data_IF_474452216750
#
_entry.id   IF_474452216750
#
_cell.length_a   1.000
_cell.length_b   1.000
_cell.length_c   1.000
_cell.angle_alpha   90.00
_cell.angle_beta   90.00
_cell.angle_gamma   90.00
#
_symmetry.space_group_name_H-M   'P 1'
#
loop_
_entity.id
_entity.type
_entity.pdbx_description
1 polymer ?
#
# COMPACT_ATOMS: atom_id res chain seq x y z
N UNK A 1 8.92 8.50 26.91
CA UNK A 1 7.56 8.56 26.88
C UNK A 1 6.69 9.20 25.00
N UNK A 2 6.57 7.82 24.90
CA UNK A 2 5.84 7.96 23.45
C UNK A 2 4.73 8.63 23.53
N UNK A 3 4.00 9.79 22.89
CA UNK A 3 2.76 10.64 22.39
C UNK A 3 1.74 9.35 22.45
N UNK A 4 0.49 9.03 23.07
CA UNK A 4 -0.26 7.99 22.39
C UNK A 4 -0.52 7.87 21.33
N UNK A 5 -0.44 7.11 20.80
CA UNK A 5 -1.42 7.07 19.14
C UNK A 5 -2.61 7.37 19.17
N UNK A 6 -2.84 8.35 18.00
CA UNK A 6 -4.19 9.43 18.13
C UNK A 6 -5.29 8.84 18.23
N UNK A 7 -6.50 9.29 18.39
CA UNK A 7 -7.78 8.59 18.67
C UNK A 7 -8.30 8.39 17.05
N UNK A 8 -7.32 8.30 15.54
CA UNK A 8 -7.32 7.95 14.82
C UNK A 8 -7.43 6.56 13.99
N UNK A 9 -8.35 6.16 13.66
CA UNK A 9 -8.52 4.88 13.22
C UNK A 9 -7.60 4.81 11.70
N UNK A 10 -6.70 3.54 11.58
CA UNK A 10 -5.61 3.50 10.24
C UNK A 10 -6.27 1.79 10.20
N UNK A 11 -7.17 2.17 8.89
CA UNK A 11 -7.76 0.76 8.25
C UNK A 11 -6.62 0.40 6.87
N UNK A 12 -5.37 0.08 7.88
CA UNK A 12 -4.21 -0.76 6.96
C UNK A 12 -4.40 -2.23 7.48
N UNK A 13 -4.18 -3.11 6.58
CA UNK A 13 -4.13 -4.75 6.70
C UNK A 13 -2.65 -4.89 7.27
N UNK A 14 -1.95 -5.78 8.15
CA UNK A 14 -0.13 -5.55 8.17
C UNK A 14 -0.59 -6.67 6.82
N UNK A 15 1.24 -6.64 6.33
CA UNK A 15 1.44 -7.03 5.49
C UNK A 15 2.88 -8.19 6.02
N UNK A 16 2.29 -9.16 4.94
CA UNK A 16 3.71 -10.16 5.74
C UNK A 16 4.57 -10.75 4.98
N UNK A 17 5.94 -11.38 4.75
CA UNK A 17 6.91 -11.90 3.97
C UNK A 17 7.90 -12.70 4.40
N UNK A 18 8.60 -13.46 4.81
CA UNK A 18 9.79 -13.62 4.61
C UNK A 18 10.10 -13.91 6.47
N UNK A 19 9.10 -13.97 7.11
CA UNK A 19 9.06 -14.07 8.42
C UNK A 19 9.00 -12.71 8.73
N UNK A 20 9.29 -11.65 8.37
CA UNK A 20 8.61 -10.27 8.50
C UNK A 20 6.91 -9.86 8.96
N UNK A 21 6.74 -8.96 9.75
CA UNK A 21 5.22 -8.20 9.67
C UNK A 21 5.66 -7.06 9.61
N UNK A 22 4.88 -6.03 8.60
CA UNK A 22 5.27 -4.49 7.81
C UNK A 22 3.38 -3.97 8.90
N UNK A 23 3.84 -2.93 8.94
CA UNK A 23 2.99 -2.18 9.40
C UNK A 23 3.24 -0.56 8.98
N UNK A 24 2.28 0.29 8.34
CA UNK A 24 2.23 1.96 8.13
C UNK A 24 1.21 2.53 8.97
N UNK A 25 1.36 3.44 9.57
CA UNK A 25 0.37 4.55 9.66
C UNK A 25 0.69 5.99 9.06
N UNK A 26 -0.24 6.95 9.57
CA UNK A 26 -0.21 8.31 8.84
C UNK A 26 -0.72 9.21 10.33
N UNK A 27 -0.83 10.55 9.94
CA UNK A 27 -1.47 11.53 10.94
C UNK A 27 -0.66 11.87 11.83
N UNK A 28 0.62 11.74 11.82
CA UNK A 28 1.23 12.32 12.91
C UNK A 28 1.55 11.39 13.86
N UNK A 29 1.16 10.38 13.82
CA UNK A 29 1.59 8.65 14.43
C UNK A 29 3.12 8.04 14.32
N UNK A 30 3.11 7.11 14.62
CA UNK A 30 4.87 5.93 14.24
C UNK A 30 5.27 6.42 13.30
N UNK A 31 4.32 6.68 12.52
CA UNK A 31 4.86 6.03 10.75
C UNK A 31 4.60 4.55 10.56
N UNK A 32 6.02 4.50 9.86
CA UNK A 32 5.66 2.27 9.87
C UNK A 32 7.00 1.74 10.14
N UNK A 33 6.97 0.54 10.52
CA UNK A 33 7.90 -0.09 10.85
C UNK A 33 7.63 -1.56 10.54
N UNK A 34 8.71 -2.46 10.72
CA UNK A 34 8.76 -3.88 10.36
C UNK A 34 9.17 -4.49 11.80
N UNK A 35 8.45 -5.91 11.70
CA UNK A 35 8.58 -6.75 12.72
C UNK A 35 9.37 -7.85 12.27
N UNK A 36 10.73 -8.26 12.65
CA UNK A 36 11.12 -9.59 12.12
C UNK A 36 10.33 -10.91 13.13
N UNK A 37 9.91 -11.71 12.70
CA UNK A 37 9.28 -13.09 14.00
C UNK A 37 10.01 -14.14 13.41
N UNK A 38 10.54 -14.94 14.74
CA UNK A 38 11.80 -15.87 15.00
C UNK A 38 10.97 -17.16 15.53
N UNK A 39 10.74 -18.60 15.15
CA UNK A 39 10.57 -19.58 16.21
C UNK A 39 11.43 -19.13 17.51
N UNK A 40 10.82 -19.58 18.57
CA UNK A 40 11.50 -20.05 19.99
C UNK A 40 10.91 -21.29 20.48
N UNK A 41 11.76 -21.51 21.82
CA UNK A 41 11.20 -22.94 22.36
C UNK A 41 9.45 -22.88 22.53
N UNK A 42 9.15 -21.85 23.10
CA UNK A 42 7.80 -21.56 23.43
C UNK A 42 7.50 -20.69 22.78
N UNK A 43 7.36 -20.91 21.08
CA UNK A 43 6.22 -20.23 20.26
C UNK A 43 6.76 -19.11 19.46
N UNK A 44 6.33 -18.30 19.23
CA UNK A 44 7.00 -16.95 18.09
C UNK A 44 7.33 -16.02 18.80
N UNK A 45 8.82 -15.29 18.94
CA UNK A 45 9.11 -14.30 19.25
C UNK A 45 9.25 -13.31 18.20
N UNK A 46 9.42 -11.46 18.72
CA UNK A 46 9.45 -10.67 17.45
C UNK A 46 10.34 -9.90 18.11
N UNK A 47 11.11 -9.47 17.15
CA UNK A 47 12.18 -8.04 16.98
C UNK A 47 11.61 -6.64 16.46
N UNK A 48 11.47 -6.16 16.85
CA UNK A 48 11.60 -4.63 15.90
C UNK A 48 12.77 -4.66 15.36
N UNK A 49 12.97 -4.60 13.84
CA UNK A 49 13.75 -4.74 12.55
C UNK A 49 14.25 -3.66 12.60
N UNK A 50 13.09 -2.74 11.85
CA UNK A 50 13.41 -1.21 12.17
C UNK A 50 12.01 -0.30 12.13
N UNK A 51 12.20 0.94 12.10
CA UNK A 51 10.92 1.81 11.79
C UNK A 51 11.41 3.05 11.32
N UNK A 52 10.33 3.57 10.42
CA UNK A 52 10.74 5.61 9.88
C UNK A 52 9.73 6.13 10.44
N UNK A 53 9.59 7.43 10.83
CA UNK A 53 8.34 7.96 11.17
C UNK A 53 8.30 8.83 10.31
N UNK A 54 8.70 8.81 9.03
CA UNK A 54 8.82 9.43 7.66
C UNK A 54 7.22 8.78 6.72
N UNK A 55 7.00 7.30 7.33
CA UNK A 55 5.82 6.53 6.36
C UNK A 55 4.57 6.93 6.58
N UNK A 56 3.83 7.58 5.35
CA UNK A 56 2.72 7.77 5.76
C UNK A 56 1.61 7.78 4.83
N UNK A 57 1.00 6.37 5.49
CA UNK A 57 -0.22 5.37 5.03
C UNK A 57 -1.29 5.44 5.53
N UNK A 58 -2.32 6.66 4.46
CA UNK A 58 -3.53 6.39 5.90
C UNK A 58 -4.61 4.98 5.23
N UNK A 59 -4.56 4.58 3.84
CA UNK A 59 -5.97 3.70 3.95
C UNK A 59 -5.62 2.82 3.57
N UNK A 60 -5.53 1.44 3.05
CA UNK A 60 -5.41 0.31 2.24
C UNK A 60 -3.99 0.16 1.22
N UNK A 61 -3.52 0.86 1.89
CA UNK A 61 -2.33 1.75 1.10
C UNK A 61 -0.94 1.13 0.69
N UNK A 62 -1.28 -0.71 1.00
CA UNK A 62 0.46 -0.96 1.07
C UNK A 62 0.32 -2.61 0.53
N UNK A 63 0.98 -3.13 -0.51
CA UNK A 63 0.74 -4.66 -0.47
C UNK A 63 3.03 -5.23 -0.54
N UNK A 64 2.88 -6.11 -0.24
CA UNK A 64 4.51 -7.01 -0.07
C UNK A 64 4.74 -7.99 -1.21
N UNK A 65 6.02 -8.15 -1.89
CA UNK A 65 6.27 -8.69 -3.64
C UNK A 65 7.48 -8.80 -3.67
N UNK A 66 8.15 -9.95 -3.33
CA UNK A 66 9.09 -10.08 -3.62
C UNK A 66 10.31 -9.60 -2.68
N UNK A 67 9.93 -9.47 -1.47
CA UNK A 67 11.07 -8.91 -0.42
C UNK A 67 10.92 -7.16 -0.38
N UNK A 68 10.62 -6.71 -1.03
CA UNK A 68 9.36 -5.19 -1.26
C UNK A 68 8.32 -4.70 -0.76
N UNK A 69 8.46 -3.88 -0.17
CA UNK A 69 7.11 -3.32 0.27
C UNK A 69 6.89 -2.18 -0.82
N UNK A 70 5.81 -2.07 -1.43
CA UNK A 70 4.84 -0.81 -2.54
C UNK A 70 4.28 0.03 -2.01
N UNK A 71 3.90 1.17 -1.95
CA UNK A 71 2.92 1.50 -0.75
C UNK A 71 2.88 2.77 -1.18
N UNK A 72 1.63 3.58 -0.49
CA UNK A 72 1.13 4.85 -0.75
C UNK A 72 2.08 5.77 0.19
N UNK A 73 2.37 6.68 0.36
CA UNK A 73 2.78 8.09 1.09
C UNK A 73 2.27 9.21 1.19
N UNK A 74 0.72 9.22 1.18
CA UNK A 74 0.00 10.45 0.97
C UNK A 74 0.31 11.27 -0.65
N UNK A 75 0.81 11.83 -0.91
CA UNK A 75 1.15 12.44 -1.77
C UNK A 75 2.21 11.89 -3.15
N UNK A 76 2.25 10.62 -2.91
CA UNK A 76 2.64 9.50 -4.01
C UNK A 76 2.94 7.95 -3.59
N UNK A 77 3.66 7.51 -4.20
CA UNK A 77 3.80 5.77 -3.89
C UNK A 77 5.64 5.84 -3.85
N UNK A 78 6.11 4.79 -3.10
CA UNK A 78 7.04 4.11 -3.11
C UNK A 78 7.33 2.97 -3.03
N UNK A 79 8.45 2.49 -3.18
CA UNK A 79 8.74 1.40 -3.15
C UNK A 79 10.09 0.93 -1.88
N UNK A 80 9.64 0.01 -1.29
CA UNK A 80 11.08 0.32 0.52
C UNK A 80 11.58 -1.57 0.07
N UNK A 81 12.47 -1.96 0.73
CA UNK A 81 13.35 -3.22 1.00
C UNK A 81 12.27 -3.83 2.64
N UNK A 82 12.09 -4.80 2.40
CA UNK A 82 10.78 -5.10 3.58
C UNK A 82 11.99 -5.34 4.54
N UNK A 83 13.46 -5.82 4.61
CA UNK A 83 13.93 -6.00 5.48
C UNK A 83 14.84 -5.24 6.33
N UNK A 84 14.90 -4.33 5.80
CA UNK A 84 15.98 -2.73 5.67
C UNK A 84 15.01 -1.08 6.25
N UNK A 85 13.88 -1.15 5.45
CA UNK A 85 13.03 -0.07 5.49
C UNK A 85 14.13 1.07 4.48
N UNK A 86 14.81 0.40 3.75
CA UNK A 86 15.19 1.28 2.60
C UNK A 86 14.19 1.71 1.48
N UNK A 87 13.93 2.85 1.86
CA UNK A 87 13.31 3.54 -0.07
C UNK A 87 14.18 3.18 -1.31
N UNK A 88 13.78 2.61 -2.51
CA UNK A 88 14.50 2.22 -3.60
C UNK A 88 13.80 3.73 -4.13
N UNK A 89 12.62 3.96 -4.64
CA UNK A 89 12.36 5.20 -5.42
C UNK A 89 10.85 5.46 -4.49
N UNK A 90 10.39 6.59 -5.03
CA UNK A 90 9.03 7.22 -5.19
C UNK A 90 8.56 7.90 -6.15
N UNK A 91 7.17 8.30 -6.66
CA UNK A 91 6.56 8.30 -7.50
C UNK A 91 5.43 9.28 -7.02
N UNK A 92 5.34 10.13 -7.79
CA UNK A 92 3.41 10.89 -7.31
C UNK A 92 2.47 10.51 -7.78
N UNK A 93 2.56 9.24 -8.80
CA UNK A 93 1.34 8.67 -9.15
C UNK A 93 -0.56 9.03 -8.68
N UNK A 94 -1.13 8.05 -8.91
CA UNK A 94 -2.71 9.05 -8.77
C UNK A 94 -3.03 9.56 -7.05
N UNK A 95 -1.78 9.85 -6.58
CA UNK A 95 -2.16 10.51 -5.30
C UNK A 95 -2.29 9.48 -4.15
N UNK A 96 -3.07 10.15 -3.13
CA UNK A 96 -3.74 9.58 -1.84
C UNK A 96 -4.20 8.34 -2.49
N UNK A 97 -4.54 7.02 -2.10
CA UNK A 97 -4.89 5.87 -2.05
C UNK A 97 -4.31 4.50 -1.92
N UNK A 98 -5.71 4.09 -2.38
CA UNK A 98 -5.23 2.16 -1.97
C UNK A 98 -4.64 1.52 -3.56
N UNK A 99 -4.26 0.19 -2.91
CA UNK A 99 -3.48 -0.62 -4.10
C UNK A 99 -3.68 -2.33 -3.79
N UNK A 100 -3.70 -2.68 -4.98
CA UNK A 100 -3.61 -4.42 -5.29
C UNK A 100 -2.74 -4.21 -6.44
N UNK A 101 -1.74 -5.61 -5.95
CA UNK A 101 -0.60 -6.44 -6.87
C UNK A 101 -1.77 -7.52 -7.89
N UNK A 102 -1.47 -7.71 -8.79
CA UNK A 102 -1.69 -8.78 -9.87
C UNK A 102 -0.81 -8.81 -11.14
N UNK A 103 0.09 -9.97 -11.68
CA UNK A 103 0.82 -10.21 -12.35
C UNK A 103 1.79 -8.92 -13.19
N UNK A 104 2.54 -8.95 -12.04
CA UNK A 104 3.46 -7.80 -11.87
C UNK A 104 3.13 -6.46 -11.73
N UNK A 105 2.03 -6.25 -11.83
CA UNK A 105 1.63 -4.97 -11.74
C UNK A 105 0.71 -4.45 -10.61
N UNK A 106 0.92 -3.51 -10.51
CA UNK A 106 0.52 -2.63 -8.98
C UNK A 106 -0.91 -1.65 -9.88
N UNK A 107 -1.99 -1.95 -9.20
CA UNK A 107 -3.50 -1.00 -9.43
C UNK A 107 -3.14 -0.49 -8.46
N UNK A 108 -2.76 0.87 -9.02
CA UNK A 108 -3.15 2.02 -7.42
C UNK A 108 -4.79 2.87 -8.01
N UNK A 109 -5.42 2.74 -6.76
CA UNK A 109 -6.62 3.88 -6.85
C UNK A 109 -6.58 5.15 -5.52
N UNK A 110 -6.67 5.92 -6.41
CA UNK A 110 -6.46 7.55 -5.60
C UNK A 110 -7.17 8.07 -5.31
N UNK A 111 -7.40 8.77 -4.28
CA UNK A 111 -9.29 9.27 -3.57
C UNK A 111 -10.06 10.06 -4.72
N UNK A 112 -9.34 10.49 -5.90
CA UNK A 112 -10.03 11.26 -6.46
C UNK A 112 -10.72 10.56 -7.38
N UNK A 113 -10.51 9.74 -7.80
CA UNK A 113 -11.10 8.37 -8.76
C UNK A 113 -9.82 8.05 -9.62
N UNK A 114 -8.50 8.61 -9.63
CA UNK A 114 -7.59 8.26 -10.56
C UNK A 114 -7.26 6.91 -9.88
N UNK A 115 -7.44 5.97 -11.58
CA UNK A 115 -6.51 4.65 -11.52
C UNK A 115 -5.27 4.76 -12.23
N UNK A 116 -3.95 4.13 -11.43
CA UNK A 116 -3.02 3.95 -12.21
C UNK A 116 -2.49 2.77 -12.20
N UNK A 117 -2.12 2.13 -13.31
CA UNK A 117 -1.36 0.66 -13.39
C UNK A 117 0.67 1.14 -13.47
N UNK A 118 0.95 0.94 -12.32
CA UNK A 118 2.31 0.99 -12.21
C UNK A 118 3.44 -0.36 -12.10
N UNK A 119 4.65 -0.53 -12.98
CA UNK A 119 5.22 -1.72 -12.55
C UNK A 119 5.43 -1.83 -11.20
N UNK A 120 5.39 -3.43 -10.66
CA UNK A 120 5.93 -3.64 -9.48
C UNK A 120 7.32 -4.14 -9.30
N UNK A 121 8.58 -3.01 -10.23
CA UNK A 121 9.62 -3.03 -10.37
C UNK A 121 10.64 -2.34 -9.19
N UNK A 122 11.31 -2.99 -8.18
CA UNK A 122 12.48 -2.89 -7.21
C UNK A 122 13.39 -1.38 -7.98
N UNK A 123 13.80 -1.44 -9.34
CA UNK A 123 14.57 -0.52 -9.91
C UNK A 123 14.17 0.73 -9.76
N UNK A 124 12.71 1.15 -10.45
CA UNK A 124 12.40 2.72 -10.40
C UNK A 124 10.78 2.46 -10.54
N UNK A 125 10.55 3.57 -10.41
CA UNK A 125 9.14 3.60 -10.59
C UNK A 125 8.54 3.75 -11.92
N UNK A 126 7.75 2.84 -12.46
CA UNK A 126 7.61 3.00 -13.84
C UNK A 126 6.16 3.10 -13.85
N UNK A 127 5.17 3.82 -14.07
CA UNK A 127 3.84 4.42 -14.57
C UNK A 127 3.27 3.75 -16.34
N UNK A 128 2.83 2.67 -15.94
CA UNK A 128 2.15 2.12 -17.51
C UNK A 128 1.04 3.14 -18.18
N UNK A 129 -0.02 3.04 -17.00
CA UNK A 129 -1.21 3.61 -17.84
C UNK A 129 -1.39 4.73 -16.70
N UNK A 130 -2.86 5.21 -16.62
CA UNK A 130 -3.37 5.93 -15.76
C UNK A 130 -4.86 6.23 -16.81
N UNK A 131 -5.93 6.26 -15.70
CA UNK A 131 -7.05 7.13 -16.26
C UNK A 131 -7.71 7.63 -15.26
N UNK A 132 -8.98 8.31 -14.86
CA UNK A 132 -10.09 8.71 -14.28
C UNK A 132 -11.36 7.76 -14.58
N UNK A 133 -11.73 7.21 -13.14
CA UNK A 133 -13.20 6.91 -13.17
C UNK A 133 -14.61 8.14 -13.54
N UNK A 134 -15.71 7.96 -13.96
CA UNK A 134 -16.75 8.91 -13.84
C UNK A 134 -16.68 9.21 -12.31
N UNK A 135 -17.05 10.95 -12.18
CA UNK A 135 -16.67 11.73 -10.85
C UNK A 135 -17.57 11.03 -10.18
N UNK A 136 -17.73 11.04 -8.94
CA UNK A 136 -18.64 11.27 -8.15
C UNK A 136 -18.32 11.97 -6.66
N UNK A 137 -19.44 12.38 -6.00
CA UNK A 137 -19.20 12.99 -4.25
C UNK A 137 -18.68 12.34 -3.93
N UNK A 138 -17.35 12.83 -2.90
CA UNK A 138 -16.52 12.46 -1.99
C UNK A 138 -15.47 11.54 -2.07
N UNK A 139 -14.52 10.97 -1.39
CA UNK A 139 -13.15 10.67 -1.69
C UNK A 139 -13.54 9.13 -2.01
N UNK A 140 -12.69 8.18 -3.27
CA UNK A 140 -12.50 7.08 -3.16
C UNK A 140 -11.59 6.07 -2.69
N UNK A 141 -11.87 5.86 -1.65
CA UNK A 141 -10.85 5.48 -0.56
C UNK A 141 -11.19 3.92 -0.24
N UNK A 142 -11.84 2.83 -1.64
CA UNK A 142 -12.49 1.46 -1.22
C UNK A 142 -11.14 1.03 -1.58
N UNK A 143 -10.89 -0.22 -1.21
CA UNK A 143 -9.21 -1.47 -1.96
C UNK A 143 -10.19 -2.57 -3.02
N UNK A 144 -9.38 -2.03 -4.11
CA UNK A 144 -9.68 -2.62 -4.81
C UNK A 144 -10.13 -4.09 -5.24
N UNK A 145 -10.48 -5.03 -5.64
CA UNK A 145 -10.30 -6.56 -5.94
C UNK A 145 -10.29 -6.97 -7.25
N UNK A 146 -9.65 -7.81 -7.26
CA UNK A 146 -9.52 -8.39 -8.93
C UNK A 146 -9.57 -10.04 -9.20
N UNK A 147 -10.66 -10.34 -9.97
CA UNK A 147 -10.95 -11.30 -10.83
C UNK A 147 -11.12 -12.04 -11.87
N UNK A 148 -11.03 -12.92 -12.18
CA UNK A 148 -10.62 -13.56 -13.67
C UNK A 148 -10.63 -12.73 -14.88
N UNK A 149 -9.36 -11.52 -14.63
CA UNK A 149 -9.12 -10.60 -15.19
C UNK A 149 -9.96 -9.73 -15.43
N UNK A 150 -10.11 -9.55 -14.35
CA UNK A 150 -11.67 -7.90 -13.97
C UNK A 150 -11.40 -7.06 -12.86
N UNK A 151 -10.68 -5.98 -12.58
CA UNK A 151 -10.37 -4.97 -11.16
C UNK A 151 -11.66 -4.91 -11.26
N UNK A 152 -12.47 -4.60 -10.07
CA UNK A 152 -13.90 -3.65 -9.44
C UNK A 152 -13.14 -2.62 -8.28
N UNK A 153 -13.45 -2.16 -8.72
CA UNK A 153 -13.42 -0.58 -8.75
C UNK A 153 -14.45 0.54 -8.03
N UNK A 154 -14.65 0.38 -6.47
CA UNK A 154 -16.08 0.89 -6.07
C UNK A 154 -15.90 2.84 -5.64
N UNK A 155 -16.62 3.12 -6.50
CA UNK A 155 -16.71 4.84 -5.62
C UNK A 155 -17.65 4.10 -5.30
N UNK A 156 -18.40 5.11 -4.09
CA UNK A 156 -19.59 5.64 -3.28
C UNK A 156 -20.45 4.43 -3.82
N UNK A 157 -21.52 4.35 -4.49
CA UNK A 157 -22.36 3.79 -5.16
C UNK A 157 -22.23 3.12 -6.52
N UNK A 158 -21.63 3.25 -7.11
CA UNK A 158 -20.58 2.98 -8.04
C UNK A 158 -19.64 1.95 -7.97
N UNK A 159 -19.79 1.10 -8.71
CA UNK A 159 -18.92 -0.19 -9.41
C UNK A 159 -18.61 -0.25 -10.85
N UNK A 160 -17.16 0.32 -11.22
CA UNK A 160 -16.58 0.54 -11.69
C UNK A 160 -15.44 -1.13 -12.38
N UNK A 161 -16.15 -1.71 -13.58
CA UNK A 161 -15.40 -2.95 -13.75
C UNK A 161 -14.85 -3.17 -15.30
N UNK A 162 -13.57 -3.41 -15.36
CA UNK A 162 -12.49 -3.67 -16.40
C UNK A 162 -12.53 -4.71 -16.67
N UNK A 163 -12.03 -4.98 -18.00
CA UNK A 163 -11.51 -6.40 -18.55
C UNK A 163 -9.50 -6.10 -18.61
N UNK A 164 -9.11 -7.12 -18.03
CA UNK A 164 -7.47 -6.38 -18.54
C UNK A 164 -6.98 -7.76 -18.86
N UNK A 165 -7.90 -8.62 -19.10
CA UNK A 165 -7.47 -10.14 -19.97
C UNK A 165 -6.48 -9.80 -21.17
N UNK A 166 -6.16 -11.04 -21.26
CA UNK A 166 -5.11 -10.85 -23.05
C UNK A 166 -5.69 -11.11 -23.90
#
# INVERSE_FOLDING_TARGET
>A
MGTPETTTAHGNSPAHADSYVFEATSYHTRGGCAVALANTASGVGAKLAWDDAKLNCEHCGYVVVDGFIYMNQGVGWSCLELKTGVERWFGRGPGKGSIIYADGMLYCLGEKGTVALIEANATGFNLVSKFVLPAEEGPCWTHPAISNGKPFLRWHDSLFVYDISQ
#
